data_IF_747298329444
#
_entry.id   IF_747298329444
#
_cell.length_a   1.000
_cell.length_b   1.000
_cell.length_c   1.000
_cell.angle_alpha   90.00
_cell.angle_beta   90.00
_cell.angle_gamma   90.00
#
_symmetry.space_group_name_H-M   'P 1'
#
loop_
_entity.id
_entity.type
_entity.pdbx_description
1 polymer ?
#
# COMPACT_ATOMS: atom_id res chain seq x y z
N UNK A 1 5.41 5.03 -32.83
CA UNK A 1 5.33 4.57 -31.80
C UNK A 1 4.60 5.50 -31.21
N UNK A 2 3.66 5.25 -29.67
CA UNK A 2 3.12 6.46 -29.08
C UNK A 2 3.29 5.70 -27.70
N UNK A 3 3.48 7.15 -26.87
CA UNK A 3 3.85 7.03 -25.74
C UNK A 3 2.18 6.35 -24.44
N UNK A 4 2.51 5.91 -23.80
CA UNK A 4 1.50 5.24 -22.90
C UNK A 4 0.43 6.46 -22.52
N UNK A 5 0.89 7.42 -22.12
CA UNK A 5 0.81 8.77 -21.26
C UNK A 5 0.02 9.56 -22.70
N UNK A 6 -0.47 9.19 -23.91
CA UNK A 6 -1.00 9.66 -25.32
C UNK A 6 -2.30 8.46 -24.98
N UNK A 7 -2.67 7.99 -24.35
CA UNK A 7 -4.11 7.55 -24.10
C UNK A 7 -4.91 7.93 -23.19
N UNK A 8 -4.17 9.08 -22.57
CA UNK A 8 -4.95 10.00 -21.69
C UNK A 8 -6.23 11.11 -22.94
N UNK A 9 -5.21 11.20 -23.86
CA UNK A 9 -5.75 11.84 -25.06
C UNK A 9 -7.13 11.02 -25.93
N UNK A 10 -6.72 9.88 -25.89
CA UNK A 10 -7.43 8.85 -27.09
C UNK A 10 -8.07 7.73 -26.46
N UNK A 11 -9.19 8.38 -26.24
CA UNK A 11 -10.34 7.43 -25.75
C UNK A 11 -10.50 5.90 -26.11
N UNK A 12 -10.97 6.14 -27.28
CA UNK A 12 -10.84 4.61 -27.42
C UNK A 12 -9.99 3.46 -27.50
N UNK A 13 -8.55 4.11 -27.82
CA UNK A 13 -7.46 3.32 -28.10
C UNK A 13 -7.52 2.96 -25.94
N UNK A 14 -7.54 3.94 -25.64
CA UNK A 14 -7.50 3.72 -23.89
C UNK A 14 -8.63 2.90 -23.40
N UNK A 15 -9.44 2.71 -24.02
CA UNK A 15 -10.86 1.89 -23.76
C UNK A 15 -10.53 0.18 -23.98
N UNK A 16 -10.07 0.63 -24.95
CA UNK A 16 -9.50 -1.28 -25.79
C UNK A 16 -8.19 -1.41 -24.56
N UNK A 17 -7.79 -0.74 -25.00
CA UNK A 17 -5.92 -1.14 -24.00
C UNK A 17 -7.08 -1.45 -22.69
N UNK A 18 -7.42 -0.82 -21.55
CA UNK A 18 -8.16 -1.45 -20.62
C UNK A 18 -8.81 -2.63 -20.37
N UNK A 19 -9.46 -2.86 -21.55
CA UNK A 19 -10.22 -4.33 -21.55
C UNK A 19 -8.89 -5.36 -21.80
N UNK A 20 -8.02 -4.94 -23.16
CA UNK A 20 -6.73 -5.90 -22.58
C UNK A 20 -6.33 -6.35 -21.43
N UNK A 21 -5.88 -5.27 -20.27
CA UNK A 21 -5.41 -5.43 -19.25
C UNK A 21 -6.42 -6.26 -18.36
N UNK A 22 -7.69 -6.32 -18.86
CA UNK A 22 -8.67 -7.16 -17.91
C UNK A 22 -8.92 -8.17 -18.60
N UNK A 23 -8.90 -8.62 -19.57
CA UNK A 23 -8.34 -9.93 -20.53
C UNK A 23 -7.26 -11.06 -19.60
N UNK A 24 -5.97 -10.30 -19.54
CA UNK A 24 -4.87 -10.80 -19.04
C UNK A 24 -5.40 -11.18 -17.50
N UNK A 25 -6.00 -10.68 -16.58
CA UNK A 25 -6.85 -11.09 -15.62
C UNK A 25 -7.36 -12.31 -15.55
N UNK A 26 -8.09 -12.38 -16.37
CA UNK A 26 -9.15 -13.36 -17.13
C UNK A 26 -8.77 -14.76 -17.40
N UNK A 27 -7.78 -14.13 -17.79
CA UNK A 27 -6.51 -15.94 -18.55
C UNK A 27 -5.70 -16.45 -17.41
N UNK A 28 -5.54 -15.72 -16.63
CA UNK A 28 -5.01 -15.68 -15.41
C UNK A 28 -5.54 -16.40 -14.05
N UNK A 29 -7.32 -16.22 -13.84
CA UNK A 29 -8.13 -16.81 -12.85
C UNK A 29 -7.51 -17.91 -12.53
N UNK A 30 -7.94 -18.49 -11.07
CA UNK A 30 -8.19 -19.62 -10.86
C UNK A 30 -6.71 -20.26 -10.53
N UNK A 31 -5.76 -19.61 -10.36
CA UNK A 31 -4.20 -20.47 -10.42
C UNK A 31 -4.15 -20.86 -11.72
N UNK A 32 -3.84 -20.00 -12.75
CA UNK A 32 -3.71 -20.96 -14.20
C UNK A 32 -1.76 -19.95 -14.48
N UNK A 33 -1.08 -20.72 -13.65
CA UNK A 33 0.45 -20.41 -13.11
C UNK A 33 0.83 -20.45 -15.00
N UNK A 34 0.56 -21.40 -15.24
CA UNK A 34 0.56 -21.57 -16.85
C UNK A 34 0.98 -20.46 -17.52
N UNK A 35 0.04 -19.92 -17.72
CA UNK A 35 -0.78 -18.50 -18.28
C UNK A 35 -0.12 -17.80 -17.65
N UNK A 36 -0.01 -17.48 -16.84
CA UNK A 36 0.82 -16.05 -15.72
C UNK A 36 2.48 -16.10 -16.03
N UNK A 37 2.91 -17.36 -16.34
CA UNK A 37 4.52 -17.31 -16.92
C UNK A 37 4.48 -16.78 -17.92
N UNK A 38 3.63 -17.56 -19.35
CA UNK A 38 3.63 -16.60 -20.59
C UNK A 38 3.24 -15.53 -20.97
N UNK A 39 2.66 -15.01 -19.95
CA UNK A 39 1.83 -13.20 -20.25
C UNK A 39 3.29 -12.73 -19.67
N UNK A 40 4.24 -12.94 -18.41
CA UNK A 40 5.44 -12.34 -18.71
C UNK A 40 6.30 -12.19 -19.39
N UNK A 41 6.16 -12.89 -20.74
CA UNK A 41 6.62 -12.54 -21.91
C UNK A 41 6.16 -11.08 -22.64
N UNK A 42 5.02 -11.13 -22.40
CA UNK A 42 4.30 -10.30 -23.29
C UNK A 42 3.94 -8.77 -22.55
N UNK A 43 4.29 -8.69 -20.93
CA UNK A 43 4.10 -7.83 -19.47
C UNK A 43 5.41 -7.83 -18.88
N UNK A 44 6.35 -7.13 -18.88
CA UNK A 44 7.61 -7.91 -18.26
C UNK A 44 7.49 -7.04 -16.73
N UNK A 45 8.11 -7.34 -15.85
CA UNK A 45 7.96 -7.14 -14.40
C UNK A 45 8.62 -5.58 -14.41
N UNK A 46 9.57 -5.21 -14.88
CA UNK A 46 9.81 -3.86 -15.23
C UNK A 46 8.75 -2.96 -15.37
N UNK A 47 8.22 -3.35 -16.41
CA UNK A 47 6.89 -2.30 -17.07
C UNK A 47 6.24 -2.04 -16.19
N UNK A 48 5.52 -3.42 -15.09
CA UNK A 48 4.70 -2.91 -13.83
C UNK A 48 4.82 -2.25 -12.85
N UNK A 49 6.96 -2.56 -12.54
CA UNK A 49 6.56 -1.59 -11.39
C UNK A 49 6.69 -0.46 -11.63
N UNK A 50 7.36 -0.30 -13.21
CA UNK A 50 7.15 1.69 -13.59
C UNK A 50 5.42 2.21 -13.92
N UNK A 51 4.69 1.21 -14.10
CA UNK A 51 3.47 1.26 -14.38
C UNK A 51 2.69 2.26 -12.69
N UNK A 52 3.17 1.09 -11.56
CA UNK A 52 3.35 1.17 -10.41
C UNK A 52 3.34 2.80 -9.88
N UNK A 53 4.74 3.15 -10.02
CA UNK A 53 5.49 4.84 -9.76
C UNK A 53 4.77 5.81 -10.60
N UNK A 54 4.28 5.38 -11.68
CA UNK A 54 4.02 6.52 -12.63
C UNK A 54 2.25 7.09 -11.88
N UNK A 55 2.64 8.69 -11.57
CA UNK A 55 1.41 9.25 -10.69
C UNK A 55 0.50 9.66 -12.02
N UNK A 56 0.75 9.74 -13.40
CA UNK A 56 0.63 10.68 -13.77
C UNK A 56 -0.65 9.91 -15.11
N UNK A 57 -0.33 8.62 -14.68
CA UNK A 57 -0.81 7.49 -15.37
C UNK A 57 -2.57 7.61 -15.46
N UNK A 58 -3.53 7.66 -16.56
CA UNK A 58 -5.00 7.51 -16.44
C UNK A 58 -5.34 6.42 -15.63
N UNK A 59 -6.38 6.74 -14.57
CA UNK A 59 -6.76 5.95 -13.57
C UNK A 59 -7.46 4.44 -13.93
N UNK A 60 -8.17 4.57 -15.05
CA UNK A 60 -8.67 3.16 -15.67
C UNK A 60 -7.48 2.24 -16.38
N UNK A 61 -6.13 2.88 -16.51
CA UNK A 61 -5.28 2.20 -16.80
C UNK A 61 -4.58 1.82 -15.66
N UNK A 62 -4.46 2.50 -14.78
CA UNK A 62 -3.46 2.20 -13.68
C UNK A 62 -4.19 0.81 -12.43
N UNK A 63 -5.51 1.23 -12.60
CA UNK A 63 -6.09 0.06 -12.18
C UNK A 63 -6.07 -1.21 -13.09
N UNK A 64 -5.88 -1.22 -14.08
CA UNK A 64 -5.76 -2.43 -14.53
C UNK A 64 -4.71 -2.81 -14.21
N UNK A 65 -3.44 -2.04 -14.65
CA UNK A 65 -1.78 -2.91 -14.34
C UNK A 65 -1.83 -3.39 -12.78
N UNK A 66 -2.64 -2.72 -11.90
CA UNK A 66 -2.72 -3.40 -10.65
C UNK A 66 -3.36 -4.63 -10.44
N UNK A 67 -4.19 -4.65 -10.96
CA UNK A 67 -4.95 -5.78 -11.44
C UNK A 67 -5.09 -6.80 -11.96
N UNK A 68 -3.39 -6.60 -12.91
CA UNK A 68 -2.39 -7.64 -14.04
C UNK A 68 -1.55 -8.37 -12.79
N UNK A 69 -0.78 -7.16 -11.67
CA UNK A 69 0.09 -7.49 -11.44
C UNK A 69 -0.55 -8.32 -10.30
N UNK A 70 -1.62 -8.17 -9.79
CA UNK A 70 -2.29 -9.07 -8.70
C UNK A 70 -2.85 -10.39 -9.39
N UNK A 71 -3.26 -10.41 -10.34
CA UNK A 71 -3.89 -11.05 -11.05
C UNK A 71 -2.65 -12.43 -11.34
N UNK A 72 -1.55 -12.21 -11.71
CA UNK A 72 0.00 -12.57 -12.61
C UNK A 72 0.64 -13.23 -11.37
N UNK A 73 1.14 -12.35 -10.29
CA UNK A 73 1.87 -12.64 -9.24
C UNK A 73 1.32 -13.16 -7.58
N UNK A 74 0.55 -12.66 -7.48
CA UNK A 74 -0.48 -12.30 -6.20
C UNK A 74 -1.19 -13.36 -5.50
N UNK A 75 -2.23 -13.66 -6.98
CA UNK A 75 -3.62 -14.23 -6.57
C UNK A 75 -3.60 -15.63 -6.28
N UNK A 76 -2.43 -16.69 -6.68
CA UNK A 76 -2.69 -17.58 -6.02
C UNK A 76 -1.69 -18.01 -4.55
N UNK A 77 -1.11 -16.87 -4.38
CA UNK A 77 -0.54 -16.60 -2.35
C UNK A 77 -1.57 -16.42 -2.15
N UNK A 78 -2.36 -15.11 -2.28
CA UNK A 78 -3.90 -14.59 -1.90
C UNK A 78 -4.47 -16.20 -1.29
N UNK A 79 -5.29 -16.92 -2.38
CA UNK A 79 -6.03 -17.73 -2.23
C UNK A 79 -5.75 -18.59 -1.59
N UNK A 80 -4.39 -19.18 -1.28
CA UNK A 80 -3.79 -19.99 -0.72
C UNK A 80 -3.84 -19.47 0.35
N UNK A 81 -3.56 -18.36 1.27
CA UNK A 81 -3.89 -18.13 2.48
C UNK A 81 -5.48 -18.03 3.37
N UNK A 82 -6.12 -17.58 2.06
CA UNK A 82 -7.53 -17.33 2.36
C UNK A 82 -8.17 -18.84 2.43
N UNK A 83 -7.80 -20.25 2.14
CA UNK A 83 -8.10 -21.41 2.16
C UNK A 83 -7.81 -22.16 3.19
N UNK A 84 -6.87 -21.71 3.75
CA UNK A 84 -6.37 -21.66 5.43
C UNK A 84 -6.59 -20.86 6.61
N UNK A 85 -7.56 -20.11 6.19
CA UNK A 85 -7.26 -18.66 7.07
C UNK A 85 -8.40 -18.87 8.38
N UNK A 86 -9.04 -19.73 8.26
CA UNK A 86 -10.03 -20.60 9.21
C UNK A 86 -9.40 -22.05 10.41
N UNK A 87 -8.08 -22.44 9.69
CA UNK A 87 -7.79 -23.42 10.10
C UNK A 87 -6.53 -23.19 11.14
N UNK A 88 -6.57 -23.24 12.74
CA UNK A 88 -5.52 -22.83 13.85
C UNK A 88 -4.75 -24.36 13.98
N UNK A 89 -3.84 -24.23 13.46
CA UNK A 89 -2.47 -25.45 13.45
C UNK A 89 -1.72 -24.77 14.85
N UNK A 90 -0.84 -24.85 15.43
CA UNK A 90 -0.20 -24.34 16.49
C UNK A 90 0.85 -25.39 17.19
N UNK A 91 2.05 -25.65 17.19
CA UNK A 91 3.06 -26.26 17.47
C UNK A 91 3.49 -25.62 18.93
N UNK A 92 4.13 -26.75 19.35
CA UNK A 92 4.80 -26.64 20.77
C UNK A 92 5.86 -25.97 20.65
N UNK A 93 6.32 -24.92 21.11
CA UNK A 93 7.51 -24.57 20.92
C UNK A 93 8.32 -23.51 22.12
N UNK A 94 8.97 -22.97 22.03
CA UNK A 94 9.68 -22.23 23.19
C UNK A 94 8.65 -20.92 22.43
N UNK A 95 8.96 -20.70 21.35
CA UNK A 95 8.45 -19.46 20.74
C UNK A 95 6.56 -19.34 21.23
N UNK A 96 5.93 -20.86 20.91
CA UNK A 96 4.72 -20.72 21.36
C UNK A 96 4.44 -20.55 22.90
N UNK A 97 4.96 -20.32 23.82
CA UNK A 97 5.28 -20.75 25.15
C UNK A 97 5.65 -19.13 25.48
N UNK A 98 6.42 -18.54 24.71
CA UNK A 98 6.77 -17.33 25.29
C UNK A 98 5.69 -15.92 24.54
N UNK A 99 4.84 -16.13 23.97
CA UNK A 99 3.55 -15.37 23.69
C UNK A 99 2.09 -15.30 24.71
N UNK A 100 2.17 -13.87 25.23
CA UNK A 100 1.98 -13.41 26.25
C UNK A 100 0.74 -12.18 25.86
N UNK A 101 -0.30 -12.04 26.32
CA UNK A 101 -1.18 -10.91 26.25
C UNK A 101 -1.28 -9.69 26.31
N UNK A 102 -0.18 -9.55 27.53
CA UNK A 102 0.56 -8.19 27.33
C UNK A 102 1.98 -8.02 27.22
N UNK A 103 2.78 -7.42 26.72
CA UNK A 103 4.28 -7.61 26.40
C UNK A 103 4.76 -6.86 27.54
N UNK A 104 4.23 -5.86 28.08
CA UNK A 104 4.60 -5.36 29.42
C UNK A 104 3.36 -5.13 30.85
N UNK A 105 3.46 -4.99 32.02
CA UNK A 105 3.19 -5.04 33.48
C UNK A 105 2.01 -3.47 33.19
N UNK A 106 2.10 -3.12 32.11
CA UNK A 106 0.95 -1.74 31.55
C UNK A 106 -0.52 -2.36 31.52
N UNK A 107 -0.47 -3.66 31.02
CA UNK A 107 -1.93 -4.06 30.61
C UNK A 107 -2.77 -3.84 29.73
N UNK A 108 -1.78 -3.20 28.56
CA UNK A 108 -2.13 -2.63 27.49
C UNK A 108 -1.95 -3.68 26.34
N UNK A 109 -3.20 -4.05 25.67
CA UNK A 109 -2.72 -4.72 24.07
C UNK A 109 -1.77 -4.59 23.00
N UNK A 110 -0.88 -5.10 22.77
CA UNK A 110 0.30 -4.59 21.36
C UNK A 110 -1.18 -4.41 20.54
N UNK A 111 -0.64 -3.73 18.85
CA UNK A 111 -1.19 -4.07 17.47
C UNK A 111 -1.66 -4.87 17.12
N UNK A 112 -2.48 -4.98 16.98
CA UNK A 112 -3.31 -6.53 15.71
C UNK A 112 -2.38 -6.92 14.58
N UNK A 113 -1.94 -8.15 14.27
CA UNK A 113 -1.14 -8.43 13.37
C UNK A 113 0.30 -7.78 13.73
N UNK A 114 0.73 -7.78 14.88
CA UNK A 114 2.28 -7.43 15.45
C UNK A 114 2.46 -8.18 16.11
N UNK A 115 3.85 -8.61 16.10
CA UNK A 115 4.63 -9.54 16.76
C UNK A 115 4.68 -11.43 16.74
N UNK A 116 5.12 -12.16 17.63
CA UNK A 116 5.29 -13.60 16.99
C UNK A 116 3.74 -14.13 16.90
N UNK A 117 4.11 -15.44 15.80
CA UNK A 117 2.88 -15.85 15.44
C UNK A 117 3.45 -17.58 15.04
N UNK A 118 2.85 -18.29 15.93
CA UNK A 118 3.46 -19.55 15.49
C UNK A 118 2.19 -20.68 15.06
N UNK A 119 1.21 -19.50 14.62
CA UNK A 119 0.25 -20.84 13.33
C UNK A 119 1.22 -20.96 12.42
N UNK A 120 0.80 -22.02 11.95
CA UNK A 120 1.60 -23.03 10.48
C UNK A 120 0.53 -21.98 9.62
N UNK A 121 1.64 -21.29 8.54
CA UNK A 121 1.04 -20.38 7.47
C UNK A 121 1.60 -21.19 6.56
N UNK A 122 0.40 -21.01 4.79
CA UNK A 122 0.85 -21.61 3.89
C UNK A 122 2.66 -20.87 3.59
N UNK A 123 3.34 -21.65 2.48
CA UNK A 123 4.38 -20.78 2.33
C UNK A 123 4.71 -19.95 0.91
N UNK A 124 5.16 -18.73 0.77
CA UNK A 124 5.19 -18.06 -0.49
C UNK A 124 6.42 -18.51 -1.40
N UNK A 125 5.82 -19.28 -2.45
CA UNK A 125 6.83 -19.80 -3.28
C UNK A 125 6.61 -19.21 -4.73
N UNK A 126 7.69 -18.65 -5.13
CA UNK A 126 7.60 -18.35 -6.46
C UNK A 126 8.63 -18.85 -7.38
N UNK A 127 8.56 -18.88 -8.72
CA UNK A 127 9.44 -19.39 -9.86
C UNK A 127 9.45 -18.41 -10.60
N UNK A 128 10.97 -18.22 -11.27
CA UNK A 128 11.55 -17.08 -11.97
C UNK A 128 10.96 -17.67 -13.33
N UNK A 129 10.73 -16.47 -14.27
CA UNK A 129 10.06 -16.53 -15.30
C UNK A 129 11.55 -16.80 -15.99
N UNK A 130 10.83 -18.07 -17.17
CA UNK A 130 11.94 -18.65 -18.18
C UNK A 130 11.49 -19.03 -19.58
N UNK A 131 12.03 -18.21 -20.57
CA UNK A 131 11.68 -18.86 -21.65
C UNK A 131 12.18 -19.73 -22.84
N UNK A 132 13.57 -19.70 -22.19
CA UNK A 132 14.74 -20.29 -23.12
C UNK A 132 14.88 -21.66 -21.92
N UNK A 133 14.03 -22.69 -22.02
CA UNK A 133 14.17 -24.24 -21.11
C UNK A 133 13.45 -24.84 -22.20
N UNK A 134 14.27 -26.31 -22.65
CA UNK A 134 13.85 -27.37 -23.52
C UNK A 134 13.00 -27.98 -22.53
N UNK A 135 12.79 -28.28 -21.87
CA UNK A 135 11.21 -29.06 -20.68
C UNK A 135 10.39 -28.27 -20.37
N UNK A 136 9.51 -29.29 -21.17
CA UNK A 136 7.95 -27.88 -20.84
C UNK A 136 7.21 -28.64 -19.29
N UNK A 137 8.35 -28.38 -18.21
CA UNK A 137 7.91 -28.36 -17.03
C UNK A 137 6.66 -27.60 -16.43
N UNK A 138 5.84 -28.26 -16.15
CA UNK A 138 4.56 -26.79 -16.41
C UNK A 138 4.80 -26.35 -15.06
N UNK A 139 4.83 -24.99 -14.51
CA UNK A 139 5.18 -23.84 -13.57
C UNK A 139 4.48 -24.20 -12.58
N UNK A 140 4.59 -24.70 -11.68
CA UNK A 140 3.73 -25.26 -10.15
C UNK A 140 3.69 -23.87 -9.83
N UNK A 141 4.34 -23.03 -9.07
CA UNK A 141 4.54 -21.74 -8.83
C UNK A 141 3.95 -20.57 -9.64
N UNK A 142 3.60 -19.35 -9.00
CA UNK A 142 3.96 -17.84 -9.72
C UNK A 142 5.17 -17.75 -10.16
N UNK A 143 5.00 -16.72 -11.03
CA UNK A 143 6.32 -16.18 -11.76
C UNK A 143 6.50 -14.64 -10.24
N UNK A 144 7.56 -14.98 -10.17
CA UNK A 144 8.64 -14.30 -9.19
C UNK A 144 8.32 -12.72 -9.25
N UNK A 145 8.37 -11.89 -9.07
CA UNK A 145 7.85 -10.69 -8.69
C UNK A 145 9.02 -10.28 -7.34
N UNK A 146 9.58 -8.91 -7.00
CA UNK A 146 10.70 -8.36 -5.74
C UNK A 146 9.38 -7.58 -5.26
N UNK A 147 9.13 -8.72 -3.91
CA UNK A 147 8.55 -8.44 -2.84
C UNK A 147 8.77 -7.09 -2.02
N UNK A 148 10.37 -6.95 -1.81
CA UNK A 148 10.84 -6.04 -0.92
C UNK A 148 10.53 -4.71 -1.33
N UNK A 149 10.62 -5.09 -3.01
CA UNK A 149 10.80 -3.00 -3.28
C UNK A 149 9.03 -2.42 -3.44
N UNK A 150 8.16 -4.10 -3.88
CA UNK A 150 6.59 -3.79 -4.04
C UNK A 150 6.28 -3.60 -2.83
N UNK A 151 6.46 -3.53 -1.36
CA UNK A 151 6.41 -3.48 -0.28
C UNK A 151 6.53 -1.97 0.19
N UNK A 152 7.55 -1.86 -0.29
CA UNK A 152 8.32 -0.43 -0.38
C UNK A 152 7.45 0.82 -0.90
N UNK A 153 7.24 0.17 -1.96
CA UNK A 153 6.37 1.01 -3.14
C UNK A 153 4.97 1.72 -2.28
N UNK A 154 4.31 0.38 -2.33
CA UNK A 154 2.59 0.38 -1.82
C UNK A 154 3.04 1.24 -0.47
N UNK A 155 3.70 1.25 0.52
CA UNK A 155 3.39 1.88 2.04
C UNK A 155 3.81 3.41 1.70
N UNK A 156 5.20 3.50 0.92
CA UNK A 156 5.24 4.90 0.35
C UNK A 156 4.26 5.72 -0.25
N UNK A 157 3.60 4.86 -1.39
CA UNK A 157 3.05 5.70 -1.93
C UNK A 157 1.24 5.66 -1.30
N UNK A 158 1.07 4.74 -0.36
CA UNK A 158 -0.80 5.42 0.58
C UNK A 158 0.58 6.04 1.60
N UNK A 159 1.89 6.27 2.12
CA UNK A 159 1.94 7.18 3.25
C UNK A 159 1.86 8.78 2.17
N UNK A 160 2.05 8.84 1.26
CA UNK A 160 2.20 10.11 -0.08
C UNK A 160 0.68 10.40 -0.09
N UNK A 161 -0.10 9.16 -0.45
CA UNK A 161 -1.51 9.48 -0.82
C UNK A 161 -2.33 9.78 0.42
N UNK A 162 -2.12 9.58 2.12
CA UNK A 162 -2.61 10.16 2.93
C UNK A 162 -1.98 11.27 3.54
N UNK A 163 -0.58 12.03 3.74
CA UNK A 163 -0.54 13.05 4.16
C UNK A 163 -0.45 13.96 2.70
N UNK A 164 0.07 13.90 1.31
CA UNK A 164 -0.14 14.74 0.23
C UNK A 164 -1.62 15.08 -0.04
N UNK A 165 -2.51 15.17 0.98
CA UNK A 165 -3.55 15.91 0.39
C UNK A 165 -4.44 16.88 1.66
N UNK A 166 -4.35 17.93 1.15
CA UNK A 166 -5.38 18.73 2.16
C UNK A 166 -6.60 18.07 1.70
N UNK A 167 -7.69 19.19 2.54
CA UNK A 167 -9.53 19.09 2.37
C UNK A 167 -9.98 18.51 0.91
N UNK A 168 -9.21 19.57 0.28
CA UNK A 168 -9.83 19.08 -1.33
C UNK A 168 -8.16 19.19 -2.35
N UNK A 169 -8.04 18.00 -2.93
CA UNK A 169 -6.95 18.09 -3.81
C UNK A 169 -7.02 18.04 -5.17
N UNK A 170 -6.94 19.42 -6.11
CA UNK A 170 -7.10 19.13 -7.13
C UNK A 170 -6.98 18.69 -8.62
N UNK A 171 -6.00 17.75 -8.05
CA UNK A 171 -5.43 17.28 -8.99
C UNK A 171 -4.75 15.41 -8.56
N UNK A 172 -5.95 14.92 -7.93
CA UNK A 172 -5.43 13.49 -7.46
C UNK A 172 -4.87 12.22 -8.59
N UNK A 173 -3.71 11.44 -8.17
CA UNK A 173 -3.25 10.56 -8.79
C UNK A 173 -4.57 9.40 -9.17
N UNK A 174 -3.90 9.57 -10.56
CA UNK A 174 -5.36 8.82 -11.66
C UNK A 174 -6.78 9.61 -12.32
N UNK A 175 -6.90 10.98 -11.55
CA UNK A 175 -7.77 11.78 -11.86
C UNK A 175 -9.01 11.84 -10.86
N UNK A 176 -8.94 10.84 -9.80
CA UNK A 176 -9.76 10.90 -8.91
C UNK A 176 -9.35 10.15 -7.38
N UNK A 177 -9.85 10.53 -6.40
CA UNK A 177 -9.74 9.80 -4.97
C UNK A 177 -9.78 8.25 -5.26
N UNK A 178 -11.09 7.96 -6.07
CA UNK A 178 -11.13 6.36 -5.91
C UNK A 178 -9.61 6.18 -6.64
N UNK A 179 -9.04 6.01 -8.10
CA UNK A 179 -8.15 5.73 -8.62
C UNK A 179 -6.88 5.50 -7.82
N UNK A 180 -6.69 6.89 -7.06
CA UNK A 180 -5.25 6.97 -6.11
C UNK A 180 -5.47 6.09 -5.30
N UNK A 181 -6.25 5.76 -4.46
CA UNK A 181 -6.79 4.82 -3.24
C UNK A 181 -6.61 3.57 -3.60
N UNK A 182 -7.90 3.19 -4.40
CA UNK A 182 -8.23 1.85 -4.72
C UNK A 182 -7.16 0.51 -4.99
N UNK A 183 -6.51 0.84 -6.12
CA UNK A 183 -5.37 -0.03 -6.64
C UNK A 183 -3.96 -0.13 -5.03
N UNK A 184 -4.01 0.81 -4.72
CA UNK A 184 -3.25 0.91 -3.66
C UNK A 184 -3.54 0.33 -2.26
N UNK A 185 -4.87 0.33 -2.28
CA UNK A 185 -5.74 -0.33 -0.20
C UNK A 185 -5.53 -2.03 -1.41
N UNK A 186 -5.81 -1.94 -2.52
CA UNK A 186 -6.30 -3.33 -3.26
C UNK A 186 -5.04 -4.22 -2.90
N UNK A 187 -3.67 -4.11 -3.27
CA UNK A 187 -2.08 -4.53 -3.48
C UNK A 187 -2.34 -4.20 -1.91
N UNK A 188 -2.14 -3.07 -0.82
CA UNK A 188 -1.92 -3.41 0.50
C UNK A 188 -2.52 -4.82 0.91
N UNK A 189 -3.87 -4.94 0.49
CA UNK A 189 -5.01 -5.75 1.42
C UNK A 189 -4.15 -6.94 0.95
N UNK A 190 -3.91 -7.35 -0.34
CA UNK A 190 -3.67 -8.92 -0.62
C UNK A 190 -1.86 -9.30 -0.43
N UNK A 191 -1.06 -7.82 -0.11
CA UNK A 191 0.21 -8.31 0.50
C UNK A 191 -0.38 -8.81 2.46
N UNK A 192 -1.53 -8.05 2.56
CA UNK A 192 -1.62 -8.63 4.09
C UNK A 192 -2.17 -9.88 3.93
N UNK A 193 -2.81 -10.63 3.75
CA UNK A 193 -3.77 -11.81 3.00
C UNK A 193 -2.76 -12.61 2.93
N UNK A 194 -1.77 -12.42 2.22
CA UNK A 194 -0.60 -13.06 2.07
C UNK A 194 0.68 -13.67 2.97
N UNK A 195 0.50 -12.68 4.06
CA UNK A 195 1.54 -12.68 4.91
C UNK A 195 2.50 -12.12 4.58
N UNK A 196 3.39 -11.16 3.78
CA UNK A 196 4.16 -10.90 2.99
C UNK A 196 4.78 -9.65 3.84
N UNK A 197 3.96 -8.97 4.84
CA UNK A 197 4.47 -7.63 5.18
C UNK A 197 4.88 -8.14 6.37
N UNK A 198 6.24 -7.21 7.27
CA UNK A 198 7.07 -7.38 8.37
C UNK A 198 5.66 -7.07 9.47
N UNK A 199 6.05 -6.97 10.70
CA UNK A 199 5.24 -6.11 11.39
C UNK A 199 5.06 -4.71 12.24
N UNK A 200 6.54 -4.22 11.28
CA UNK A 200 7.05 -3.13 11.33
C UNK A 200 6.19 -2.33 10.17
N UNK A 201 6.06 -2.96 9.28
CA UNK A 201 5.19 -2.80 8.11
C UNK A 201 4.05 -2.62 8.16
N UNK A 202 3.23 -3.48 8.81
CA UNK A 202 2.27 -3.54 9.46
C UNK A 202 1.82 -2.38 10.69
N UNK A 203 2.31 -2.17 11.51
CA UNK A 203 2.09 -0.48 12.59
C UNK A 203 2.31 0.55 11.41
N UNK A 204 3.04 0.35 10.74
CA UNK A 204 3.46 1.72 9.77
C UNK A 204 1.80 2.11 8.48
N UNK A 205 1.46 0.99 8.26
CA UNK A 205 -0.22 1.18 7.87
C UNK A 205 -1.11 1.16 8.86
N UNK A 206 -1.18 0.39 9.52
CA UNK A 206 -1.92 1.08 11.07
C UNK A 206 -2.57 2.52 11.47
N UNK A 207 -0.81 3.02 11.68
CA UNK A 207 -0.78 4.32 11.72
C UNK A 207 -1.14 5.41 10.85
N UNK A 208 -1.01 5.00 9.67
CA UNK A 208 -1.83 5.72 8.55
C UNK A 208 -3.19 5.67 8.16
N UNK A 209 -3.94 4.63 9.16
CA UNK A 209 -5.37 4.44 8.81
C UNK A 209 -5.72 5.11 9.74
N UNK A 210 -5.16 5.13 10.93
CA UNK A 210 -5.67 5.72 12.29
C UNK A 210 -4.95 5.85 13.40
N UNK A 211 -3.90 7.12 13.23
CA UNK A 211 -2.53 7.35 13.98
C UNK A 211 -3.47 7.63 15.91
N UNK A 212 -4.98 7.95 15.79
CA UNK A 212 -5.45 7.96 17.25
C UNK A 212 -5.46 6.50 17.83
N UNK A 213 -6.23 5.23 17.19
CA UNK A 213 -6.17 4.46 17.40
C UNK A 213 -5.28 3.75 17.99
N UNK A 214 -4.15 3.68 16.83
CA UNK A 214 -3.08 3.09 16.52
C UNK A 214 -1.66 3.49 16.62
N UNK A 215 -1.80 4.83 17.64
CA UNK A 215 -0.64 5.47 18.09
C UNK A 215 -0.28 5.39 19.77
N UNK A 216 0.97 4.61 19.72
CA UNK A 216 1.49 4.63 20.96
C UNK A 216 1.39 6.05 21.72
N UNK A 217 0.41 5.49 22.84
CA UNK A 217 0.30 6.91 23.98
C UNK A 217 1.24 7.30 24.25
N UNK A 218 2.77 7.26 23.90
CA UNK A 218 4.05 7.79 24.50
C UNK A 218 4.48 8.74 23.43
N UNK A 219 4.10 8.98 22.07
CA UNK A 219 4.54 9.61 21.32
C UNK A 219 3.45 10.61 21.39
N UNK A 220 2.16 11.35 22.18
CA UNK A 220 1.44 12.12 22.31
C UNK A 220 2.58 12.87 23.27
N UNK A 221 3.42 12.14 24.74
CA UNK A 221 4.02 12.98 25.68
C UNK A 221 5.37 13.48 24.96
N UNK A 222 5.53 12.85 24.13
CA UNK A 222 6.51 13.61 23.50
C UNK A 222 6.38 14.98 22.64
N UNK A 223 5.06 14.95 21.52
CA UNK A 223 4.72 16.24 21.04
C UNK A 223 4.34 17.22 21.91
N UNK A 224 4.00 16.57 23.01
CA UNK A 224 3.26 18.14 24.06
C UNK A 224 4.52 18.60 24.73
N UNK A 225 5.44 17.42 24.85
CA UNK A 225 6.70 17.98 25.83
C UNK A 225 7.17 19.14 24.34
N UNK A 226 7.33 18.81 23.27
CA UNK A 226 7.84 19.78 22.50
C UNK A 226 7.20 21.22 22.25
N UNK A 227 5.67 20.85 22.69
CA UNK A 227 5.02 22.33 22.50
C UNK A 227 5.25 22.77 23.46
N UNK A 228 5.49 22.36 25.28
CA UNK A 228 5.33 22.89 26.09
C UNK A 228 6.86 23.60 26.11
N UNK A 229 7.49 23.38 25.66
CA UNK A 229 9.38 24.04 25.81
C UNK A 229 9.58 25.05 24.26
N UNK A 230 8.41 25.22 23.31
CA UNK A 230 7.97 26.19 22.32
C UNK A 230 7.51 27.61 22.98
N UNK A 231 6.63 27.35 23.90
CA UNK A 231 5.98 28.41 24.49
C UNK A 231 6.89 29.05 25.59
N UNK A 232 7.62 28.71 26.56
CA UNK A 232 8.37 29.85 27.37
C UNK A 232 9.23 30.96 26.73
N UNK A 233 9.84 30.30 25.48
CA UNK A 233 10.84 31.84 24.95
C UNK A 233 10.34 33.09 24.32
N UNK A 234 9.03 33.25 23.89
CA UNK A 234 8.56 34.24 23.17
C UNK A 234 7.65 34.96 24.04
N UNK A 235 7.92 35.41 25.12
CA UNK A 235 7.16 36.16 26.04
C UNK A 235 8.62 37.13 26.31
N UNK A 236 9.21 37.94 25.81
CA UNK A 236 9.71 39.07 25.70
C UNK A 236 10.04 40.29 24.53
N UNK A 237 9.05 40.39 24.13
CA UNK A 237 9.22 42.15 23.64
C UNK A 237 8.38 42.50 22.41
N UNK A 238 7.17 42.97 22.93
CA UNK A 238 6.58 44.03 21.90
C UNK A 238 6.69 45.57 21.88
N UNK A 239 7.23 46.42 21.08
CA UNK A 239 6.82 47.27 20.57
C UNK A 239 6.58 48.38 18.86
N UNK A 240 5.71 47.93 18.38
CA UNK A 240 5.80 49.33 17.62
C UNK A 240 6.09 49.61 15.90
N UNK A 241 5.34 49.42 15.29
CA UNK A 241 4.86 50.01 13.93
C UNK A 241 5.64 50.12 12.76
N UNK A 242 5.02 49.68 11.66
CA UNK A 242 4.55 50.40 10.41
C UNK A 242 5.43 50.58 8.83
N UNK A 243 5.04 49.24 8.32
CA UNK A 243 4.62 50.34 6.74
C UNK A 243 5.40 48.96 5.41
N UNK A 244 4.27 48.67 4.84
CA UNK A 244 4.06 48.62 3.50
C UNK A 244 5.19 47.77 2.83
N UNK A 245 4.29 46.78 2.02
CA UNK A 245 4.87 46.18 0.66
C UNK A 245 5.19 44.62 0.38
N UNK A 246 4.44 43.91 -0.44
CA UNK A 246 5.21 42.82 -0.84
C UNK A 246 5.33 41.83 -0.45
N UNK A 247 4.60 40.64 -1.09
CA UNK A 247 5.76 39.24 -1.35
C UNK A 247 5.01 37.97 -0.24
N UNK A 248 4.28 37.30 -1.32
CA UNK A 248 4.34 35.80 -0.79
C UNK A 248 3.66 35.16 1.04
N UNK A 249 2.33 34.99 0.71
CA UNK A 249 2.11 34.04 2.09
C UNK A 249 2.15 32.78 1.81
N UNK A 250 3.58 32.43 2.15
CA UNK A 250 3.96 31.26 3.01
C UNK A 250 2.93 31.20 4.52
N UNK A 251 2.07 30.42 4.02
CA UNK A 251 1.06 29.91 5.19
C UNK A 251 2.26 29.16 6.03
N UNK A 252 2.39 29.55 7.16
CA UNK A 252 2.72 29.03 8.31
C UNK A 252 2.02 27.32 8.50
N UNK A 253 2.37 26.21 8.06
CA UNK A 253 2.03 25.41 8.65
C UNK A 253 2.56 24.95 9.60
N UNK A 254 1.38 25.13 10.85
CA UNK A 254 1.32 24.86 12.12
C UNK A 254 1.03 23.46 12.01
N UNK A 255 1.54 22.06 12.54
CA UNK A 255 2.08 21.31 12.12
C UNK A 255 0.67 20.63 13.03
N UNK A 256 -0.59 20.53 12.27
CA UNK A 256 -1.17 19.79 12.93
C UNK A 256 -0.95 18.08 13.16
N UNK A 257 -1.72 17.51 14.22
CA UNK A 257 -1.18 16.05 14.23
C UNK A 257 -1.72 15.51 12.48
N UNK A 258 -0.74 14.48 12.49
CA UNK A 258 -0.80 13.67 11.21
C UNK A 258 -2.24 13.12 10.87
N UNK A 259 -3.38 13.53 10.03
CA UNK A 259 -4.25 13.27 9.86
C UNK A 259 -4.81 11.51 8.96
N UNK A 260 -5.23 10.82 9.89
CA UNK A 260 -5.09 9.82 9.24
C UNK A 260 -6.19 9.38 7.86
N UNK A 261 -6.23 8.18 7.78
CA UNK A 261 -6.96 8.02 6.22
C UNK A 261 -8.43 8.38 6.60
N UNK A 262 -8.81 7.68 7.60
CA UNK A 262 -9.81 7.99 8.33
C UNK A 262 -10.63 9.02 8.37
N UNK A 263 -9.83 9.98 8.89
CA UNK A 263 -10.16 11.50 8.80
C UNK A 263 -10.87 12.04 7.45
N UNK A 264 -10.30 11.70 6.33
CA UNK A 264 -10.81 12.30 4.79
C UNK A 264 -12.06 11.73 4.45
N UNK A 265 -12.63 12.60 3.34
CA UNK A 265 -13.43 12.60 3.30
C UNK A 265 -13.79 11.80 1.84
N UNK A 266 -13.46 10.25 2.35
CA UNK A 266 -13.76 8.84 0.91
C UNK A 266 -14.62 8.92 0.42
N UNK A 267 -14.91 8.41 -0.98
CA UNK A 267 -15.62 7.90 -1.65
C UNK A 267 -15.84 6.55 -1.17
N UNK A 268 -17.11 5.95 -1.80
CA UNK A 268 -17.65 4.71 -1.27
C UNK A 268 -16.88 3.15 -1.53
N UNK A 269 -16.10 3.51 -2.94
CA UNK A 269 -15.66 2.35 -3.67
C UNK A 269 -14.38 2.30 -2.53
N UNK A 270 -13.33 3.63 -2.25
CA UNK A 270 -12.64 3.65 -0.88
C UNK A 270 -13.06 2.91 0.08
N UNK A 271 -14.08 3.44 0.98
CA UNK A 271 -14.85 2.53 1.92
C UNK A 271 -14.88 0.92 2.16
N UNK A 272 -15.18 0.63 0.73
CA UNK A 272 -15.40 -0.76 0.04
C UNK A 272 -14.17 -1.93 0.24
N UNK A 273 -12.81 -1.47 0.31
CA UNK A 273 -11.55 -1.49 0.52
C UNK A 273 -11.36 -1.75 1.79
#
# INVERSE_FOLDING_TARGET
>A
CIDIMELSENEDLRQFHSHTLKLFCALCALGNNRVAHALCSHLDQSQLLYTIDNQYLSGQLREGFYDVLISIHLETGKEAHLMMNNEFIIPVTDETRSIRLFPDDSKRHSLPGVGLSTSITPRLNFTPPCFITPKRDQPLFSPQIPLGTLKEKAISMLTEAVQGGGAHIRDPVGGSVEYQFVPILKLIGTLLIMGALTSEEVRTILLLIDPSVFGDGKEEEEQTAVAEQGAEKEEATSNEEKAVEAGEEESKEAKQPPKGLLEKSLPESVKRQ
#
